data_IF_374006630744
#
_entry.id   IF_374006630744
#
_cell.length_a   1.000
_cell.length_b   1.000
_cell.length_c   1.000
_cell.angle_alpha   90.00
_cell.angle_beta   90.00
_cell.angle_gamma   90.00
#
_symmetry.space_group_name_H-M   'P 1'
#
loop_
_entity.id
_entity.type
_entity.pdbx_description
1 polymer ?
#
# COMPACT_ATOMS: atom_id res chain seq x y z
N UNK A 1 1.30 -32.38 25.57
CA UNK A 1 1.42 -32.28 24.32
C UNK A 1 2.86 -30.62 24.05
N UNK A 2 3.48 -31.17 23.39
CA UNK A 2 4.43 -29.94 22.71
C UNK A 2 3.95 -28.76 21.95
N UNK A 3 3.48 -27.77 22.30
CA UNK A 3 3.34 -26.38 22.16
C UNK A 3 4.36 -26.10 20.75
N UNK A 4 3.56 -25.96 19.90
CA UNK A 4 4.53 -25.59 18.48
C UNK A 4 5.23 -24.46 18.77
N UNK A 5 6.45 -24.45 19.41
CA UNK A 5 7.48 -23.45 19.10
C UNK A 5 8.17 -23.11 18.05
N UNK A 6 7.78 -22.01 17.53
CA UNK A 6 8.67 -21.07 16.58
C UNK A 6 9.27 -19.84 17.87
N UNK A 7 10.47 -20.54 18.23
CA UNK A 7 11.08 -19.93 19.35
C UNK A 7 12.31 -19.69 18.17
N UNK A 8 12.18 -18.71 17.23
CA UNK A 8 13.09 -18.26 16.23
C UNK A 8 12.03 -16.88 15.26
N UNK A 9 13.09 -15.78 14.89
CA UNK A 9 12.57 -15.20 13.37
C UNK A 9 12.06 -13.96 13.59
N UNK A 10 12.10 -12.90 12.87
CA UNK A 10 11.61 -11.91 12.22
C UNK A 10 11.84 -10.50 13.14
N UNK A 11 11.75 -9.55 12.50
CA UNK A 11 11.98 -8.05 13.29
C UNK A 11 10.36 -7.71 13.30
N UNK A 12 10.02 -6.71 14.51
CA UNK A 12 8.57 -6.89 14.73
C UNK A 12 7.75 -6.03 13.07
N UNK A 13 7.36 -6.33 12.76
CA UNK A 13 6.89 -5.87 11.27
C UNK A 13 6.14 -4.72 11.48
N UNK A 14 6.99 -3.74 11.15
CA UNK A 14 6.33 -2.52 11.29
C UNK A 14 5.33 -2.20 9.91
N UNK A 15 3.77 -1.80 10.71
CA UNK A 15 3.28 -1.35 9.18
C UNK A 15 3.21 0.03 9.21
N UNK A 16 3.42 0.47 8.14
CA UNK A 16 3.90 2.47 8.02
C UNK A 16 2.12 2.45 7.14
N UNK A 17 1.29 1.28 7.00
CA UNK A 17 0.18 2.03 6.39
C UNK A 17 -1.04 2.12 7.73
N UNK A 18 -1.14 1.19 8.48
CA UNK A 18 -1.61 1.62 10.20
C UNK A 18 -0.78 1.87 11.23
N UNK A 19 0.48 1.73 11.36
CA UNK A 19 1.68 2.52 12.16
C UNK A 19 1.53 1.50 13.54
N UNK A 20 1.10 0.23 12.72
CA UNK A 20 1.23 -0.64 14.02
C UNK A 20 2.42 -1.35 14.06
N UNK A 21 2.59 -2.62 14.81
CA UNK A 21 3.40 -3.36 14.63
C UNK A 21 3.12 -5.09 15.00
N UNK A 22 3.67 -5.72 14.54
CA UNK A 22 3.06 -7.50 14.12
C UNK A 22 2.69 -8.19 12.67
N UNK A 23 2.62 -7.00 11.88
CA UNK A 23 2.02 -7.50 10.32
C UNK A 23 2.86 -6.35 9.32
N UNK A 24 2.62 -6.76 7.71
CA UNK A 24 3.61 -6.38 7.25
C UNK A 24 2.29 -5.31 6.44
N UNK A 25 2.82 -4.32 5.90
CA UNK A 25 1.80 -3.34 4.92
C UNK A 25 1.09 -4.05 3.85
N UNK A 26 1.67 -5.44 3.51
CA UNK A 26 0.65 -6.23 3.06
C UNK A 26 -0.56 -6.96 3.50
N UNK A 27 -0.05 -7.08 4.75
CA UNK A 27 -0.98 -8.47 5.40
C UNK A 27 -1.83 -7.24 6.25
N UNK A 28 -2.22 -6.06 5.98
CA UNK A 28 -2.93 -4.88 7.07
C UNK A 28 -4.23 -5.41 6.90
N UNK A 29 -5.26 -5.57 7.70
CA UNK A 29 -6.52 -5.70 7.86
C UNK A 29 -7.09 -4.11 7.42
N UNK A 30 -6.68 -2.99 7.66
CA UNK A 30 -7.28 -1.57 7.90
C UNK A 30 -6.00 -0.69 7.56
N UNK A 31 -5.55 -0.77 6.30
CA UNK A 31 -4.48 0.20 5.38
C UNK A 31 -5.50 1.47 5.87
N UNK A 32 -4.85 2.95 6.50
CA UNK A 32 -4.75 3.81 6.21
C UNK A 32 -4.01 4.57 5.66
N UNK A 33 -4.85 5.57 4.44
CA UNK A 33 -4.48 6.34 3.33
C UNK A 33 -3.46 7.58 3.83
N UNK A 34 -2.56 7.66 3.55
CA UNK A 34 -1.13 9.06 3.97
C UNK A 34 -1.91 10.20 3.87
N UNK A 35 -2.54 10.23 2.13
CA UNK A 35 -2.75 11.34 1.39
C UNK A 35 -4.32 11.88 2.09
N UNK A 36 -5.30 11.29 2.23
CA UNK A 36 -6.86 11.13 2.59
C UNK A 36 -7.10 11.06 4.19
N UNK A 37 -6.13 10.98 4.77
CA UNK A 37 -6.66 10.34 6.56
C UNK A 37 -7.33 9.09 6.21
N UNK A 38 -7.87 8.46 5.29
CA UNK A 38 -9.06 7.28 5.38
C UNK A 38 -8.77 6.06 5.64
N UNK A 39 -9.40 5.42 5.85
CA UNK A 39 -8.96 3.50 6.52
C UNK A 39 -9.86 3.24 5.25
N UNK A 40 -9.07 1.46 5.17
CA UNK A 40 -9.75 1.12 4.07
C UNK A 40 -9.36 0.55 2.52
N UNK A 41 -7.91 1.98 2.17
CA UNK A 41 -6.87 1.87 1.32
C UNK A 41 -5.89 2.45 1.61
N UNK A 42 -4.50 2.17 0.99
CA UNK A 42 -3.26 2.41 0.84
C UNK A 42 -3.22 3.72 0.07
N UNK A 43 -1.89 4.48 0.25
CA UNK A 43 -2.12 6.07 -0.12
C UNK A 43 -2.21 5.88 -1.57
N UNK A 44 -1.56 4.29 -2.26
CA UNK A 44 -1.39 4.09 -3.68
C UNK A 44 -2.36 3.53 -4.35
N UNK A 45 -3.53 3.66 -4.08
CA UNK A 45 -5.34 3.33 -3.62
C UNK A 45 -5.89 4.43 -3.84
N UNK A 46 -5.58 5.40 -3.63
CA UNK A 46 -6.31 6.75 -2.57
C UNK A 46 -6.63 7.43 -3.88
N UNK A 47 -8.21 7.75 -3.87
CA UNK A 47 -9.49 7.84 -5.20
C UNK A 47 -9.09 9.22 -5.13
N UNK A 48 -8.69 10.09 -4.03
CA UNK A 48 -7.82 11.52 -3.94
C UNK A 48 -6.24 11.98 -4.73
N UNK A 49 -6.02 10.56 -4.96
CA UNK A 49 -4.31 10.78 -5.72
C UNK A 49 -4.36 11.43 -6.84
N UNK A 50 -3.45 11.99 -7.51
CA UNK A 50 -3.65 12.95 -8.79
C UNK A 50 -2.59 12.15 -9.23
N UNK A 51 -2.79 11.32 -11.02
CA UNK A 51 -1.74 11.27 -11.91
C UNK A 51 -0.68 12.51 -11.76
N UNK A 52 0.71 11.79 -11.88
CA UNK A 52 1.56 12.51 -11.79
C UNK A 52 2.03 13.51 -13.63
N UNK A 53 1.23 12.57 -14.32
CA UNK A 53 1.62 12.40 -15.63
C UNK A 53 0.44 12.77 -16.27
N UNK A 54 -1.16 12.89 -16.00
CA UNK A 54 -2.50 13.62 -16.85
C UNK A 54 -3.06 14.84 -15.60
N UNK A 55 -2.62 14.27 -14.16
CA UNK A 55 -3.42 15.15 -13.60
C UNK A 55 -4.68 14.64 -13.00
N UNK A 56 -5.64 13.76 -13.75
CA UNK A 56 -6.17 12.78 -13.42
C UNK A 56 -6.30 12.15 -11.55
N UNK A 57 -7.93 12.07 -11.53
CA UNK A 57 -7.63 11.42 -9.86
C UNK A 57 -8.14 10.06 -10.68
N UNK A 58 -7.69 9.17 -8.90
CA UNK A 58 -8.55 7.83 -9.06
C UNK A 58 -7.26 6.72 -9.91
N UNK A 59 -6.64 6.76 -10.37
CA UNK A 59 -5.11 6.05 -10.44
C UNK A 59 -3.68 6.76 -10.45
N UNK A 60 -2.76 5.99 -10.32
CA UNK A 60 -1.16 6.41 -10.39
C UNK A 60 -0.86 6.76 -11.55
N UNK A 61 0.65 6.72 -11.54
CA UNK A 61 1.33 6.95 -12.79
C UNK A 61 1.56 6.49 -13.59
N UNK A 62 1.87 4.65 -12.80
CA UNK A 62 1.89 3.45 -13.60
C UNK A 62 0.65 2.77 -13.82
N UNK A 63 -0.69 3.06 -13.32
CA UNK A 63 -1.83 2.38 -13.71
C UNK A 63 -2.45 3.96 -14.98
N UNK A 64 -1.92 4.85 -15.35
CA UNK A 64 -2.39 5.68 -15.75
C UNK A 64 -3.14 4.94 -17.60
N UNK A 65 -4.20 5.58 -17.45
CA UNK A 65 -4.81 5.11 -18.90
C UNK A 65 -4.51 5.76 -20.05
N UNK A 66 -3.91 7.16 -20.15
CA UNK A 66 -3.53 8.14 -20.86
C UNK A 66 -2.39 7.66 -21.53
N UNK A 67 -1.42 6.91 -20.61
CA UNK A 67 0.09 6.54 -20.48
C UNK A 67 0.53 5.69 -20.36
N UNK A 68 -0.50 4.52 -21.06
CA UNK A 68 -0.16 3.41 -21.16
C UNK A 68 1.90 3.03 -21.08
N UNK A 69 2.21 2.40 -20.91
CA UNK A 69 3.89 2.93 -20.57
C UNK A 69 4.29 2.85 -22.21
N UNK A 70 4.96 3.06 -22.95
CA UNK A 70 6.15 3.34 -24.08
C UNK A 70 6.55 2.50 -24.10
N UNK A 71 5.99 1.85 -24.47
CA UNK A 71 6.32 -0.10 -25.44
C UNK A 71 6.43 0.66 -26.84
N UNK A 72 7.65 0.48 -27.68
CA UNK A 72 8.03 0.59 -28.83
C UNK A 72 7.88 1.95 -29.24
N UNK A 73 9.18 2.68 -29.35
CA UNK A 73 10.20 3.26 -30.85
C UNK A 73 11.82 2.99 -30.42
#
# INVERSE_FOLDING_TARGET
>A
MPNKGTNTTYPPTYCSACRQYGHSVMQCPVPRCMRCDCVGHPTRLCPLQRCAKCGARGHDKEDCPFYPGNEEL
#
